data_IF_230252678061
#
_entry.id   IF_230252678061
#
_cell.length_a   1.000
_cell.length_b   1.000
_cell.length_c   1.000
_cell.angle_alpha   90.00
_cell.angle_beta   90.00
_cell.angle_gamma   90.00
#
_symmetry.space_group_name_H-M   'P 1'
#
loop_
_entity.id
_entity.type
_entity.pdbx_description
1 polymer ?
#
# COMPACT_ATOMS: atom_id res chain seq x y z
N UNK A 1 -5.01 -2.26 -6.51
CA UNK A 1 -5.70 -1.29 -6.54
C UNK A 1 -3.78 -0.17 -6.39
N UNK A 2 -3.36 0.22 -7.42
CA UNK A 2 -2.05 0.74 -7.49
C UNK A 2 -2.47 2.77 -7.31
N UNK A 3 -2.63 3.17 -5.80
CA UNK A 3 -3.23 4.57 -5.25
C UNK A 3 -1.97 5.50 -5.40
N UNK A 4 -2.76 6.53 -5.27
CA UNK A 4 -1.39 7.87 -5.10
C UNK A 4 -1.57 8.09 -3.45
N UNK A 5 -1.22 7.37 -2.58
CA UNK A 5 -0.84 7.66 -1.10
C UNK A 5 0.43 8.32 -0.32
N UNK A 6 0.98 9.05 -1.49
CA UNK A 6 2.35 9.93 -0.68
C UNK A 6 1.66 11.30 -0.32
N UNK A 7 1.56 11.43 0.90
CA UNK A 7 1.05 12.24 1.77
C UNK A 7 2.03 12.98 2.82
N UNK A 8 1.65 14.00 2.96
CA UNK A 8 2.93 14.92 4.00
C UNK A 8 2.47 14.20 5.12
N UNK A 9 3.62 13.83 6.11
CA UNK A 9 3.79 13.47 7.56
C UNK A 9 4.34 14.12 7.79
N UNK A 10 3.65 15.17 9.03
CA UNK A 10 4.26 15.80 10.25
C UNK A 10 4.96 14.98 11.39
N UNK A 11 5.84 14.76 11.99
CA UNK A 11 6.88 13.67 12.45
C UNK A 11 7.58 14.68 14.14
N UNK A 12 6.87 15.87 14.42
CA UNK A 12 7.19 16.67 15.73
C UNK A 12 6.65 16.24 16.96
N UNK A 13 5.60 15.22 16.57
CA UNK A 13 5.20 14.24 17.70
C UNK A 13 5.43 12.72 17.99
N UNK A 14 4.89 12.00 19.25
CA UNK A 14 5.27 10.70 19.30
C UNK A 14 4.59 9.59 18.26
N UNK A 15 3.98 10.06 17.03
CA UNK A 15 3.20 9.17 16.44
C UNK A 15 3.24 10.39 15.17
N UNK A 16 3.78 9.79 13.70
CA UNK A 16 3.31 10.27 12.18
C UNK A 16 1.85 10.95 12.16
N UNK A 17 1.92 12.07 12.33
CA UNK A 17 0.69 12.51 11.43
C UNK A 17 0.39 13.50 10.29
N UNK A 18 -0.23 12.65 9.82
CA UNK A 18 -0.66 12.55 7.80
C UNK A 18 -1.71 14.55 8.04
N UNK A 19 -0.49 15.65 7.61
CA UNK A 19 -1.55 16.66 7.70
C UNK A 19 -2.27 17.26 6.88
N UNK A 20 -2.18 16.70 5.54
CA UNK A 20 -2.89 16.72 4.25
C UNK A 20 -3.61 15.06 3.61
N UNK A 21 -4.76 14.55 3.90
CA UNK A 21 -5.62 13.59 3.72
C UNK A 21 -5.97 13.30 2.37
N UNK A 22 -6.08 14.19 1.06
CA UNK A 22 -6.59 14.88 -0.15
C UNK A 22 -5.97 13.54 -0.79
N UNK A 23 -4.73 13.52 -1.15
CA UNK A 23 -4.37 12.06 -1.59
C UNK A 23 -5.28 10.73 -1.71
N UNK A 24 -5.47 10.39 -0.21
CA UNK A 24 -6.10 9.31 0.49
C UNK A 24 -7.33 9.70 0.13
N UNK A 25 -8.25 10.25 0.43
CA UNK A 25 -9.53 10.32 -0.14
C UNK A 25 -10.01 10.53 -1.73
N UNK A 26 -9.12 10.79 -2.05
CA UNK A 26 -9.27 10.64 -3.60
C UNK A 26 -9.40 9.30 -4.32
N UNK A 27 -8.65 8.27 -3.49
CA UNK A 27 -8.12 7.06 -3.98
C UNK A 27 -9.84 6.38 -3.20
N UNK A 28 -10.21 6.95 -2.06
CA UNK A 28 -11.21 6.30 -1.02
C UNK A 28 -12.60 5.91 -2.36
N UNK A 29 -13.33 6.73 -3.03
CA UNK A 29 -14.44 6.30 -4.67
C UNK A 29 -13.88 5.11 -5.00
N UNK A 30 -12.84 4.78 -5.66
CA UNK A 30 -12.54 3.60 -6.40
C UNK A 30 -12.11 2.18 -5.50
N UNK A 31 -11.59 2.47 -4.36
CA UNK A 31 -11.46 0.73 -3.70
C UNK A 31 -12.97 0.89 -2.72
N UNK A 32 -13.79 1.84 -2.02
CA UNK A 32 -15.12 1.49 -1.61
C UNK A 32 -16.18 1.08 -2.83
N UNK A 33 -15.90 1.59 -4.25
CA UNK A 33 -16.68 0.93 -5.64
C UNK A 33 -16.69 -0.73 -5.13
N UNK A 34 -15.18 -0.90 -5.45
CA UNK A 34 -14.67 -2.46 -5.32
C UNK A 34 -14.92 -3.14 -4.28
N UNK A 35 -14.77 -2.88 -2.78
CA UNK A 35 -15.34 -3.23 -2.01
C UNK A 35 -16.87 -3.44 -2.08
N UNK A 36 -17.70 -2.89 -2.47
CA UNK A 36 -18.83 -2.75 -1.96
C UNK A 36 -19.69 -3.81 -3.16
N UNK A 37 -18.97 -4.51 -4.32
CA UNK A 37 -18.63 -5.38 -4.77
C UNK A 37 -18.12 -6.97 -4.54
N UNK A 38 -17.88 -7.12 -3.15
CA UNK A 38 -17.23 -8.26 -2.42
C UNK A 38 -15.86 -8.26 -3.31
N UNK A 39 -15.37 -7.45 -4.05
CA UNK A 39 -14.08 -7.71 -4.09
C UNK A 39 -12.61 -7.51 -3.03
N UNK A 40 -12.08 -8.81 -3.07
CA UNK A 40 -10.96 -8.65 -1.93
C UNK A 40 -9.76 -7.70 -2.49
N UNK A 41 -9.79 -5.84 -1.78
CA UNK A 41 -9.26 -5.19 -2.65
C UNK A 41 -7.63 -5.17 -1.67
N UNK A 42 -6.64 -4.69 -2.68
CA UNK A 42 -4.93 -5.09 -1.77
C UNK A 42 -4.95 -3.79 -2.68
N UNK A 43 -4.35 -2.63 -1.79
CA UNK A 43 -3.82 -1.45 -2.21
C UNK A 43 -2.41 -1.05 -1.93
N UNK A 44 -1.63 -0.71 -2.89
CA UNK A 44 -0.18 -0.49 -3.18
C UNK A 44 -0.27 1.02 -3.47
N UNK A 45 1.17 1.62 -2.95
CA UNK A 45 1.78 2.98 -3.07
C UNK A 45 2.90 3.00 -2.40
N UNK A 46 3.27 4.47 -2.56
CA UNK A 46 5.06 5.12 -2.23
C UNK A 46 4.48 6.17 -1.01
N UNK A 47 5.26 5.86 -0.66
CA UNK A 47 5.42 7.04 0.56
C UNK A 47 7.07 7.97 0.31
N UNK A 48 7.29 9.21 -0.28
CA UNK A 48 8.14 9.75 -0.04
C UNK A 48 9.25 9.44 -1.32
N UNK A 49 10.35 8.94 -0.75
CA UNK A 49 11.67 8.59 -1.51
C UNK A 49 12.55 7.95 -0.97
N UNK A 50 12.40 6.67 -0.19
CA UNK A 50 13.67 5.79 0.45
C UNK A 50 13.94 5.21 -0.96
N UNK A 51 15.19 4.61 -0.73
CA UNK A 51 16.36 4.48 -1.27
C UNK A 51 16.44 2.92 -1.60
N UNK A 52 14.90 2.24 -2.16
CA UNK A 52 14.77 0.55 -2.37
C UNK A 52 15.73 -0.04 -0.35
N UNK A 53 15.44 0.68 0.08
CA UNK A 53 15.57 -0.19 1.86
C UNK A 53 14.44 0.36 2.73
N UNK A 54 14.00 -0.24 3.79
CA UNK A 54 12.82 -0.32 4.73
C UNK A 54 13.29 1.31 5.82
N UNK A 55 12.31 1.98 6.03
CA UNK A 55 12.98 3.47 6.77
C UNK A 55 11.41 3.62 7.31
N UNK A 56 11.52 3.38 8.52
CA UNK A 56 9.85 3.37 9.36
C UNK A 56 9.55 5.01 9.37
N UNK A 57 10.45 6.17 8.71
CA UNK A 57 9.69 7.18 8.34
C UNK A 57 9.46 7.43 6.70
N UNK A 58 9.14 6.62 6.11
CA UNK A 58 8.38 7.00 4.93
C UNK A 58 7.60 5.05 5.35
N UNK A 59 7.05 4.56 6.00
CA UNK A 59 5.99 3.42 6.38
C UNK A 59 4.96 4.12 5.40
N UNK A 60 3.91 3.26 5.35
CA UNK A 60 2.52 3.63 5.22
C UNK A 60 1.68 3.09 6.24
N UNK A 61 2.33 2.73 7.61
CA UNK A 61 0.83 2.50 8.79
C UNK A 61 -0.01 3.73 8.73
N UNK A 62 0.82 4.77 8.92
CA UNK A 62 -0.30 5.79 8.93
C UNK A 62 -1.22 6.15 8.39
N UNK A 63 -0.86 5.59 6.80
CA UNK A 63 -1.87 5.84 6.10
C UNK A 63 -3.07 4.52 5.98
N UNK A 64 -2.44 3.29 6.05
CA UNK A 64 -3.92 2.23 6.47
C UNK A 64 -4.49 2.72 7.67
N UNK A 65 -4.40 3.52 8.92
CA UNK A 65 -4.90 3.81 9.29
C UNK A 65 -5.97 4.83 8.71
N UNK A 66 -5.50 6.15 8.30
CA UNK A 66 -6.71 6.99 8.14
C UNK A 66 -7.43 6.45 6.66
N UNK A 67 -6.95 5.52 5.56
CA UNK A 67 -7.72 4.56 4.97
C UNK A 67 -8.92 4.11 5.48
N UNK A 68 -8.53 3.66 6.43
CA UNK A 68 -9.71 2.36 7.49
C UNK A 68 -11.08 3.66 7.89
N UNK A 69 -10.76 4.51 8.62
CA UNK A 69 -11.35 5.61 9.23
C UNK A 69 -12.21 6.30 7.97
N UNK A 70 -11.97 6.63 6.96
CA UNK A 70 -12.02 6.90 5.28
C UNK A 70 -13.28 5.88 4.99
N UNK A 71 -12.73 4.62 4.68
CA UNK A 71 -13.68 3.83 4.15
C UNK A 71 -14.77 3.53 5.47
N UNK A 72 -14.80 3.85 6.63
CA UNK A 72 -15.63 2.82 7.61
C UNK A 72 -15.25 1.69 7.38
N UNK A 73 -14.39 0.97 7.45
CA UNK A 73 -13.90 -0.46 7.44
C UNK A 73 -12.41 -0.53 7.89
N UNK A 74 -12.11 -1.74 8.57
CA UNK A 74 -10.53 -2.13 8.81
C UNK A 74 -9.84 -2.36 7.56
N UNK A 75 -8.71 -1.71 7.58
CA UNK A 75 -7.59 -1.94 6.69
C UNK A 75 -6.35 -2.81 7.19
N UNK A 76 -6.41 -3.67 6.39
CA UNK A 76 -5.05 -4.75 7.14
C UNK A 76 -3.39 -3.95 6.71
N UNK A 77 -2.88 -4.07 7.17
CA UNK A 77 -1.51 -3.41 7.20
C UNK A 77 -0.81 -4.89 6.82
N UNK A 78 -0.18 -4.68 5.99
CA UNK A 78 0.85 -5.58 5.17
C UNK A 78 2.63 -5.67 5.34
N UNK A 79 2.81 -4.44 6.28
CA UNK A 79 4.18 -4.24 6.75
C UNK A 79 4.77 -5.04 8.33
N UNK A 80 6.27 -5.78 7.86
CA UNK A 80 6.83 -6.96 8.73
C UNK A 80 8.42 -5.68 9.34
N UNK A 81 8.14 -4.52 9.08
CA UNK A 81 9.45 -4.03 9.11
C UNK A 81 10.58 -4.28 8.09
N UNK A 82 10.71 -5.98 7.23
CA UNK A 82 11.60 -6.12 6.82
C UNK A 82 12.29 -5.42 5.30
N UNK A 83 11.08 -4.70 4.37
CA UNK A 83 10.92 -4.78 3.67
C UNK A 83 11.03 -5.52 2.27
N UNK A 84 9.84 -6.40 2.52
CA UNK A 84 9.56 -7.62 1.41
C UNK A 84 8.34 -7.55 1.14
N UNK A 85 7.89 -6.45 0.66
CA UNK A 85 6.58 -5.95 0.52
C UNK A 85 5.64 -7.24 -0.49
N UNK A 86 5.88 -8.36 -1.20
CA UNK A 86 5.11 -9.60 -1.31
C UNK A 86 5.68 -10.61 -0.93
N UNK A 87 6.43 -10.65 0.24
CA UNK A 87 7.28 -11.51 1.28
C UNK A 87 5.88 -12.77 1.82
N UNK A 88 6.55 -13.62 2.44
CA UNK A 88 5.23 -14.41 3.29
C UNK A 88 4.31 -13.64 4.36
N UNK A 89 4.91 -12.71 4.60
CA UNK A 89 4.32 -12.09 6.00
C UNK A 89 2.76 -11.16 5.20
N UNK A 90 3.38 -10.49 3.84
CA UNK A 90 2.24 -10.13 2.68
C UNK A 90 1.42 -10.32 2.79
N UNK A 91 1.56 -11.93 2.11
CA UNK A 91 1.06 -13.31 0.88
C UNK A 91 -0.15 -13.43 2.40
N UNK A 92 0.51 -14.01 3.59
CA UNK A 92 -0.56 -14.23 4.72
C UNK A 92 -1.67 -13.28 5.01
N UNK A 93 -1.34 -12.20 4.89
CA UNK A 93 -2.69 -10.97 5.25
C UNK A 93 -2.92 -10.77 3.87
N UNK A 94 -3.23 -11.12 3.03
CA UNK A 94 -3.44 -10.59 1.63
C UNK A 94 -4.64 -12.03 1.61
N UNK A 95 -3.91 -13.48 1.89
CA UNK A 95 -4.94 -14.55 1.84
C UNK A 95 -5.55 -14.87 3.01
N UNK A 96 -5.61 -13.76 4.26
CA UNK A 96 -6.72 -13.88 4.85
C UNK A 96 -7.79 -13.09 4.64
N UNK A 97 -8.02 -12.32 3.92
CA UNK A 97 -9.06 -11.29 2.97
C UNK A 97 -10.13 -12.07 3.10
N UNK A 98 -11.08 -11.84 3.39
CA UNK A 98 -12.44 -11.66 3.27
C UNK A 98 -13.24 -10.87 2.12
N UNK A 99 -14.06 -11.53 1.50
CA UNK A 99 -14.82 -10.77 0.68
C UNK A 99 -15.29 -9.09 1.41
N UNK A 100 -14.90 -7.90 0.10
CA UNK A 100 -15.06 -6.74 0.76
C UNK A 100 -14.13 -6.17 2.18
N UNK A 101 -13.25 -7.12 2.14
CA UNK A 101 -12.11 -6.37 2.85
C UNK A 101 -10.78 -5.97 2.02
N UNK A 102 -10.20 -4.95 3.09
CA UNK A 102 -8.98 -4.56 2.23
C UNK A 102 -7.49 -4.42 2.97
N UNK A 103 -6.49 -4.86 2.06
CA UNK A 103 -5.06 -4.57 2.94
C UNK A 103 -4.35 -3.12 1.77
N UNK A 104 -3.64 -2.91 2.79
CA UNK A 104 -2.56 -2.24 2.21
C UNK A 104 -1.52 -2.90 2.46
N UNK A 105 -0.68 -2.75 1.34
CA UNK A 105 0.61 -3.41 1.43
C UNK A 105 1.77 -2.36 1.79
N UNK A 106 2.86 -2.49 2.67
CA UNK A 106 3.98 -1.20 3.24
C UNK A 106 4.44 -0.84 1.52
N UNK A 107 5.43 -0.01 1.82
CA UNK A 107 5.86 1.16 0.73
C UNK A 107 6.54 0.49 -0.33
N UNK A 108 5.83 0.55 -1.89
CA UNK A 108 6.88 -0.22 -2.70
C UNK A 108 8.24 0.22 -2.82
N UNK A 109 8.39 1.69 -2.89
CA UNK A 109 9.87 2.01 -2.81
C UNK A 109 10.49 1.62 -1.78
N UNK A 110 10.44 0.90 -0.66
CA UNK A 110 11.28 -0.31 0.12
C UNK A 110 12.06 -1.04 -0.82
N UNK A 111 11.30 -1.56 -1.60
CA UNK A 111 11.87 -2.77 -2.59
C UNK A 111 12.92 -1.86 -4.00
N UNK A 112 13.93 -1.87 -4.12
CA UNK A 112 14.66 -1.51 -5.25
C UNK A 112 14.41 -1.49 -6.57
N UNK A 113 13.37 -3.12 -6.67
CA UNK A 113 12.70 -2.99 -7.49
C UNK A 113 11.64 -2.47 -8.49
N UNK A 114 10.97 -1.44 -7.48
CA UNK A 114 10.24 0.25 -7.74
C UNK A 114 10.61 0.83 -8.94
N UNK A 115 11.92 0.74 -8.75
CA UNK A 115 13.15 2.27 -9.30
C UNK A 115 13.80 1.78 -9.81
N UNK A 116 14.06 0.22 -10.18
CA UNK A 116 14.84 -0.07 -10.70
C UNK A 116 15.59 -0.03 -12.23
N UNK A 117 16.77 0.64 -12.56
CA UNK A 117 17.14 0.87 -13.92
C UNK A 117 17.22 -0.80 -14.73
N UNK A 118 17.35 -1.81 -13.94
CA UNK A 118 16.89 -3.42 -14.94
C UNK A 118 15.90 -3.30 -14.70
N UNK A 119 16.02 -4.49 -16.11
CA UNK A 119 14.34 -4.74 -16.14
C UNK A 119 14.60 -6.62 -15.80
N UNK A 120 15.16 -6.82 -15.23
CA UNK A 120 15.00 -8.50 -14.94
C UNK A 120 14.55 -7.83 -13.38
N UNK A 121 15.36 -7.14 -12.92
CA UNK A 121 15.01 -7.00 -11.22
C UNK A 121 13.78 -6.08 -11.12
N UNK A 122 13.25 -5.30 -11.73
CA UNK A 122 11.99 -5.08 -12.01
C UNK A 122 11.00 -5.64 -12.39
N UNK A 123 10.99 -6.30 -13.39
CA UNK A 123 10.22 -7.60 -13.98
C UNK A 123 9.87 -8.27 -12.67
N UNK A 124 11.14 -8.83 -11.75
CA UNK A 124 10.89 -10.00 -10.95
C UNK A 124 9.98 -9.45 -9.88
N UNK A 125 9.94 -8.23 -9.54
CA UNK A 125 8.86 -6.85 -7.97
C UNK A 125 7.78 -7.15 -8.99
N UNK A 126 7.75 -6.90 -9.96
CA UNK A 126 6.05 -7.24 -10.54
C UNK A 126 5.80 -8.24 -10.64
N UNK A 127 6.10 -9.44 -10.73
CA UNK A 127 5.97 -10.84 -10.92
C UNK A 127 5.41 -11.13 -9.38
N UNK A 128 5.94 -10.39 -8.58
CA UNK A 128 5.73 -11.02 -7.09
C UNK A 128 4.63 -10.20 -6.71
N UNK A 129 4.02 -8.94 -7.42
CA UNK A 129 3.53 -8.16 -7.15
C UNK A 129 1.61 -8.79 -7.29
N UNK A 130 2.18 -9.41 -8.89
CA UNK A 130 0.59 -9.81 -9.57
C UNK A 130 0.49 -11.00 -9.15
N UNK A 131 1.53 -12.01 -8.53
CA UNK A 131 1.62 -12.91 -7.72
C UNK A 131 0.47 -13.21 -6.65
N UNK A 132 0.06 -11.70 -6.12
CA UNK A 132 -1.08 -10.96 -5.31
C UNK A 132 -2.42 -11.23 -5.51
N UNK A 133 -2.70 -10.72 -6.90
CA UNK A 133 -4.13 -10.52 -7.44
C UNK A 133 -4.30 -11.02 -8.62
N UNK A 134 -5.81 -11.08 -8.71
CA UNK A 134 -6.27 -11.74 -10.33
C UNK A 134 -6.45 -10.40 -11.11
N UNK A 135 -6.56 -9.13 -10.99
CA UNK A 135 -6.64 -7.91 -11.66
C UNK A 135 -5.82 -6.85 -11.06
N UNK A 136 -5.26 -5.70 -12.43
CA UNK A 136 -4.57 -4.51 -11.68
C UNK A 136 -5.74 -3.65 -12.08
N UNK A 137 -5.98 -2.30 -11.17
CA UNK A 137 -6.35 -1.05 -11.32
C UNK A 137 -5.80 0.18 -10.84
N UNK A 138 -5.36 0.97 -11.99
CA UNK A 138 -4.46 1.86 -11.63
C UNK A 138 -4.98 3.04 -11.22
N UNK A 139 -4.78 3.97 -9.95
CA UNK A 139 -5.98 5.14 -10.08
C UNK A 139 -4.76 6.18 -8.95
N UNK A 140 -3.41 6.22 -9.77
CA UNK A 140 -1.99 6.94 -9.13
C UNK A 140 -1.68 7.53 -9.87
N UNK A 141 -2.76 8.75 -10.78
CA UNK A 141 -2.39 9.89 -11.88
C UNK A 141 -1.20 10.82 -11.11
#
# INVERSE_FOLDING_TARGET
>A
VRSDLNVPLDRSGDTPRITDDGRVRASVPTIAALLDRGARVIVTSHLGRPKGEPDPKYSLEPVAARLGELLGRPVAFAGDGTGDIAGAHARAVVAGLGDGEVALLENLRFSPGETSKDAVTRASFADALAALAEFYVGDAF
#
